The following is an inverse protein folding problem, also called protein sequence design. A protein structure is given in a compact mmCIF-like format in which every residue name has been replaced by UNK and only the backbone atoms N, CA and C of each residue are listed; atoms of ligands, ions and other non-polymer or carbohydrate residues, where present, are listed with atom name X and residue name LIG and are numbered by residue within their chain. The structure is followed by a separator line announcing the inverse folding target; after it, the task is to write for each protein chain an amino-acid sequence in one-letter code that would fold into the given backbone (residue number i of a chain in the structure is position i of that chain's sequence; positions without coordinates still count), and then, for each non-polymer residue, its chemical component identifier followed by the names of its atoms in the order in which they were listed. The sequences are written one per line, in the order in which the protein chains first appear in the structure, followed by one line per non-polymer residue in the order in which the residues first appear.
data_IF_881461772382
#
_entry.id   IF_881461772382
#
_cell.length_a   1.000
_cell.length_b   1.000
_cell.length_c   1.000
_cell.angle_alpha   90.00
_cell.angle_beta   90.00
_cell.angle_gamma   90.00
#
_symmetry.space_group_name_H-M   'P 1'
#
loop_
_entity.id
_entity.type
_entity.pdbx_description
1 polymer ?
#
# COMPACT_ATOMS: atom_id res chain seq x y z
N UNK A 1 1.20 23.69 -14.44
CA UNK A 1 -0.07 22.95 -14.21
C UNK A 1 -1.17 22.78 -15.05
N UNK A 2 0.10 21.72 -15.58
CA UNK A 2 -1.10 21.20 -16.61
C UNK A 2 -1.55 20.02 -16.22
N UNK A 3 -3.19 20.18 -15.86
CA UNK A 3 -3.83 18.71 -15.78
C UNK A 3 -5.41 19.02 -15.81
N UNK A 4 -5.53 19.31 -17.24
CA UNK A 4 -6.70 19.36 -18.09
C UNK A 4 -6.85 18.22 -19.28
N UNK A 5 -6.56 16.73 -19.22
CA UNK A 5 -6.63 16.10 -19.94
C UNK A 5 -7.54 15.31 -19.19
N UNK A 6 -9.06 15.45 -19.44
CA UNK A 6 -9.89 14.35 -19.32
C UNK A 6 -9.76 13.07 -19.21
N UNK A 7 -8.96 12.09 -19.48
CA UNK A 7 -8.69 10.75 -19.79
C UNK A 7 -9.03 10.00 -18.81
N UNK A 8 -8.60 8.83 -19.04
CA UNK A 8 -9.12 7.89 -17.39
C UNK A 8 -7.74 8.04 -16.94
N UNK A 9 -7.63 7.57 -15.54
CA UNK A 9 -6.72 7.43 -15.12
C UNK A 9 -6.77 6.14 -14.07
N UNK A 10 -5.63 4.97 -13.67
CA UNK A 10 -5.85 3.97 -12.82
C UNK A 10 -5.47 4.77 -11.31
N UNK A 11 -6.83 4.51 -10.22
CA UNK A 11 -7.09 5.01 -9.57
C UNK A 11 -6.16 3.60 -8.50
N UNK A 12 -5.00 3.96 -7.86
CA UNK A 12 -4.26 3.48 -6.77
C UNK A 12 -4.55 3.40 -5.70
N UNK A 13 -6.07 3.03 -4.76
CA UNK A 13 -6.35 2.96 -3.62
C UNK A 13 -5.93 2.44 -2.29
N UNK A 14 -5.05 3.02 -2.03
CA UNK A 14 -4.05 2.46 -1.08
C UNK A 14 -3.32 2.78 0.58
N UNK A 15 -2.86 2.52 1.60
CA UNK A 15 -2.57 3.23 2.89
C UNK A 15 -1.29 2.47 3.32
N UNK A 16 0.09 3.71 3.50
CA UNK A 16 1.21 3.21 3.94
C UNK A 16 1.53 2.20 5.04
N UNK A 17 0.48 2.35 5.76
CA UNK A 17 0.12 1.41 6.91
C UNK A 17 -0.08 0.09 6.13
N UNK A 18 -0.94 -0.27 5.73
CA UNK A 18 -1.04 -1.69 5.11
C UNK A 18 -0.21 -2.62 4.34
N UNK A 19 0.20 -3.79 5.03
CA UNK A 19 1.14 -4.45 4.60
C UNK A 19 0.76 -5.16 2.90
N UNK A 20 -0.15 -5.46 2.91
CA UNK A 20 -0.03 -5.80 1.60
C UNK A 20 -0.06 -4.96 0.44
N UNK A 21 -0.18 -3.24 1.00
CA UNK A 21 -0.32 -1.97 -0.10
C UNK A 21 1.58 -2.18 -0.19
N UNK A 22 2.43 -2.17 0.66
CA UNK A 22 3.67 -2.62 0.79
C UNK A 22 4.15 -3.14 0.23
N UNK A 23 3.55 -5.08 0.45
CA UNK A 23 3.65 -5.87 -0.92
C UNK A 23 3.79 -5.92 -2.08
N UNK A 24 2.51 -5.09 -2.40
CA UNK A 24 2.30 -4.74 -3.61
C UNK A 24 3.04 -3.37 -4.35
N UNK A 25 3.75 -2.89 -3.66
CA UNK A 25 4.48 -1.58 -4.16
C UNK A 25 5.48 -1.25 -5.27
N UNK A 26 6.68 -2.23 -5.59
CA UNK A 26 6.93 -3.08 -7.16
C UNK A 26 5.92 -3.26 -8.06
N UNK A 27 5.20 -3.71 -7.42
CA UNK A 27 3.97 -3.77 -8.62
C UNK A 27 3.40 -2.84 -9.36
N UNK A 28 3.10 -1.85 -8.45
CA UNK A 28 2.26 -0.75 -9.09
C UNK A 28 3.42 0.79 -9.60
N UNK A 29 4.47 0.51 -9.09
CA UNK A 29 5.49 1.28 -9.64
C UNK A 29 6.21 0.63 -10.89
N UNK A 30 5.92 -0.59 -10.99
CA UNK A 30 6.28 -1.24 -12.39
C UNK A 30 4.57 -1.13 -13.33
N UNK A 31 3.60 -0.84 -12.89
CA UNK A 31 2.81 -0.53 -13.68
C UNK A 31 3.01 0.87 -14.38
N UNK A 32 3.11 2.23 -13.17
CA UNK A 32 2.72 3.67 -13.50
C UNK A 32 3.98 3.81 -14.59
N UNK A 33 5.31 2.79 -14.25
CA UNK A 33 6.49 2.89 -15.77
C UNK A 33 5.69 2.20 -16.55
N UNK A 34 5.37 1.51 -16.79
CA UNK A 34 4.49 0.65 -18.31
C UNK A 34 3.72 1.65 -18.91
N UNK A 35 2.89 2.17 -18.09
CA UNK A 35 1.86 2.93 -18.78
C UNK A 35 1.99 4.39 -18.89
N UNK A 36 3.01 4.89 -18.24
CA UNK A 36 3.29 7.01 -18.59
C UNK A 36 3.20 7.12 -19.84
N UNK A 37 2.65 8.47 -19.61
CA UNK A 37 2.13 8.71 -20.82
C UNK A 37 0.80 8.42 -21.13
N UNK A 38 0.11 7.37 -20.87
CA UNK A 38 -0.76 6.83 -21.80
C UNK A 38 -1.85 6.71 -20.41
N UNK A 39 -1.87 6.06 -19.46
CA UNK A 39 -2.81 6.21 -18.33
C UNK A 39 -1.40 6.42 -17.08
N UNK A 40 -2.01 7.31 -16.57
CA UNK A 40 -1.27 7.87 -15.73
C UNK A 40 -2.06 7.60 -13.92
N UNK A 41 -1.18 7.11 -12.95
CA UNK A 41 -1.68 6.34 -11.96
C UNK A 41 -1.94 7.70 -11.10
N UNK A 42 -2.85 7.48 -10.16
CA UNK A 42 -3.55 7.98 -9.17
C UNK A 42 -3.14 7.54 -7.84
N UNK A 43 -2.78 7.86 -7.23
CA UNK A 43 -2.77 7.31 -5.67
C UNK A 43 -3.74 7.90 -4.74
N UNK A 44 -4.75 7.52 -4.02
CA UNK A 44 -5.81 7.63 -3.09
C UNK A 44 -5.76 7.23 -2.13
N UNK A 45 -5.42 7.85 -1.14
CA UNK A 45 -5.40 7.63 0.44
C UNK A 45 -6.37 6.88 1.03
N UNK A 46 -6.31 5.58 1.35
CA UNK A 46 -7.15 4.62 1.80
C UNK A 46 -8.06 4.90 3.44
N UNK A 47 -7.23 5.36 3.94
CA UNK A 47 -7.29 5.79 5.70
C UNK A 47 -7.67 4.81 6.61
N UNK A 48 -6.92 3.40 6.42
CA UNK A 48 -6.64 2.07 7.16
C UNK A 48 -7.28 2.78 8.54
N UNK A 49 -6.73 3.23 9.10
CA UNK A 49 -6.32 3.62 10.81
C UNK A 49 -6.15 5.04 10.98
N UNK A 50 -7.07 6.02 10.20
CA UNK A 50 -7.19 7.38 10.56
C UNK A 50 -8.19 7.92 11.20
N UNK A 51 -6.64 8.80 12.16
CA UNK A 51 -7.47 9.13 13.57
C UNK A 51 -7.73 8.15 14.84
N UNK A 52 -6.99 7.49 14.48
CA UNK A 52 -6.93 5.94 15.46
C UNK A 52 -5.70 6.98 17.00
N UNK A 53 -6.36 7.03 18.06
CA UNK A 53 -5.32 7.15 19.15
C UNK A 53 -5.42 5.82 20.18
N UNK A 54 -6.04 4.56 19.84
CA UNK A 54 -6.22 3.87 21.01
C UNK A 54 -4.94 2.86 20.53
N UNK A 55 -4.00 2.20 21.57
CA UNK A 55 -3.42 1.79 21.63
C UNK A 55 -3.29 0.04 20.99
N UNK A 56 -2.48 -0.61 20.54
CA UNK A 56 -2.93 -2.10 19.20
C UNK A 56 -2.68 -3.18 20.38
N UNK A 57 -3.94 -3.77 20.67
CA UNK A 57 -4.20 -4.67 21.93
C UNK A 57 -3.16 -5.78 21.02
N UNK A 58 -2.68 -6.68 22.18
CA UNK A 58 -1.84 -7.92 22.08
C UNK A 58 -2.21 -8.93 20.69
N UNK A 59 -3.69 -8.76 20.44
CA UNK A 59 -4.33 -9.76 19.52
C UNK A 59 -4.70 -9.07 18.45
N UNK A 60 -4.68 -7.80 18.20
CA UNK A 60 -4.00 -6.91 17.41
C UNK A 60 -2.71 -7.36 16.69
N UNK A 61 -1.94 -7.12 17.62
CA UNK A 61 -0.12 -7.12 16.99
C UNK A 61 0.34 -8.79 16.38
N UNK A 62 -0.46 -9.75 16.89
CA UNK A 62 -0.45 -10.82 16.59
C UNK A 62 -1.22 -11.22 15.18
N UNK A 63 -2.21 -10.60 15.03
CA UNK A 63 -2.90 -10.59 13.64
C UNK A 63 -2.37 -9.79 12.39
N UNK A 64 -1.59 -8.21 12.54
CA UNK A 64 -0.86 -7.81 11.64
C UNK A 64 0.48 -8.61 11.74
N UNK A 65 1.43 -9.36 12.87
CA UNK A 65 2.64 -10.03 13.00
C UNK A 65 2.21 -10.98 11.72
N UNK A 66 1.05 -12.20 11.46
CA UNK A 66 0.62 -12.98 10.77
C UNK A 66 0.63 -11.94 9.38
N UNK A 67 -0.10 -11.08 9.40
CA UNK A 67 -0.21 -10.80 8.22
C UNK A 67 1.21 -10.39 7.40
N UNK A 68 1.98 -9.74 7.63
CA UNK A 68 3.06 -9.57 7.67
C UNK A 68 3.97 -10.68 7.04
N UNK A 69 4.04 -11.73 7.97
CA UNK A 69 4.55 -12.91 7.48
C UNK A 69 3.87 -13.47 6.30
N UNK A 70 2.41 -13.11 5.84
CA UNK A 70 1.96 -13.43 4.56
C UNK A 70 2.72 -12.94 3.25
N UNK A 71 2.90 -11.75 3.62
CA UNK A 71 2.76 -11.01 2.94
C UNK A 71 4.41 -10.87 2.30
N UNK A 72 5.31 -11.05 3.35
CA UNK A 72 6.42 -11.48 2.58
C UNK A 72 6.83 -12.95 2.32
N UNK A 73 6.26 -14.02 2.35
CA UNK A 73 6.46 -15.13 1.29
C UNK A 73 5.69 -14.69 0.50
N UNK A 74 4.50 -13.90 0.31
CA UNK A 74 3.46 -13.91 -1.33
C UNK A 74 4.61 -12.59 -2.52
N UNK A 75 5.67 -11.88 -1.50
CA UNK A 75 5.64 -10.70 -2.34
C UNK A 75 7.30 -10.68 -2.22
N UNK A 76 8.11 -11.46 -1.46
CA UNK A 76 9.61 -11.07 -1.50
C UNK A 76 9.73 -10.21 -0.43
N UNK A 77 8.79 -9.08 -0.65
CA UNK A 77 8.93 -7.60 0.74
C UNK A 77 9.81 -8.26 1.93
N UNK A 78 10.90 -7.34 2.25
CA UNK A 78 11.54 -6.95 3.93
C UNK A 78 10.54 -6.74 4.93
N UNK A 79 10.59 -7.41 6.13
CA UNK A 79 9.93 -6.68 6.96
C UNK A 79 11.00 -7.00 8.48
N UNK A 80 11.12 -5.92 9.19
CA UNK A 80 11.32 -6.16 10.24
C UNK A 80 10.82 -6.57 11.31
N UNK A 81 11.07 -7.61 11.85
CA UNK A 81 10.05 -8.32 12.99
C UNK A 81 10.23 -7.86 14.56
N UNK A 82 11.49 -7.02 14.88
CA UNK A 82 11.21 -6.51 15.82
C UNK A 82 11.00 -5.37 16.39
N UNK A 83 10.01 -5.07 15.13
CA UNK A 83 8.74 -3.95 15.80
C UNK A 83 7.63 -4.53 16.66
N UNK A 84 7.60 -5.79 17.15
CA UNK A 84 6.42 -6.64 17.52
C UNK A 84 6.93 -6.55 18.73
#
# INVERSE_FOLDING_TARGET
MSDETGGPHFLYVADPMCSWCYGFSPVIAALAQQFAGRLPVRVVMGGLRAGNTHPMRAEDKEKIRGAWTRVSAASGQPFDFAFF
#
